data_IF_086997783430
#
_entry.id   IF_086997783430
#
_cell.length_a   1.000
_cell.length_b   1.000
_cell.length_c   1.000
_cell.angle_alpha   90.00
_cell.angle_beta   90.00
_cell.angle_gamma   90.00
#
_symmetry.space_group_name_H-M   'P 1'
#
loop_
_entity.id
_entity.type
_entity.pdbx_description
1 polymer ?
#
# COMPACT_ATOMS: atom_id res chain seq x y z
N UNK A 1 -39.18 -14.33 -13.66
CA UNK A 1 -39.00 -12.95 -13.07
C UNK A 1 -38.86 -12.51 -11.25
N UNK A 2 -38.07 -12.59 -11.18
CA UNK A 2 -38.02 -12.42 -9.64
C UNK A 2 -38.07 -10.91 -9.57
N UNK A 3 -39.08 -10.32 -9.25
CA UNK A 3 -38.85 -9.28 -8.59
C UNK A 3 -37.92 -8.92 -7.36
N UNK A 4 -37.50 -7.85 -7.02
CA UNK A 4 -36.50 -7.45 -6.42
C UNK A 4 -37.54 -7.01 -5.18
N UNK A 5 -37.88 -7.78 -4.30
CA UNK A 5 -39.24 -6.92 -3.12
C UNK A 5 -38.59 -5.48 -2.54
N UNK A 6 -39.49 -4.54 -2.40
CA UNK A 6 -39.08 -3.68 -1.86
C UNK A 6 -38.16 -3.51 -0.99
N UNK A 7 -37.78 -3.95 0.40
CA UNK A 7 -36.86 -4.91 1.09
C UNK A 7 -35.48 -4.76 0.71
N UNK A 8 -35.63 -5.99 -0.50
CA UNK A 8 -34.35 -5.83 -0.94
C UNK A 8 -33.44 -5.10 -1.49
N UNK A 9 -34.19 -3.78 -2.35
CA UNK A 9 -34.09 -2.92 -2.70
C UNK A 9 -33.54 -1.62 -1.50
N UNK A 10 -33.93 -1.44 -0.47
CA UNK A 10 -33.87 -0.77 0.57
C UNK A 10 -32.43 -1.14 1.63
N UNK A 11 -32.47 -2.68 1.73
CA UNK A 11 -31.10 -3.74 1.77
C UNK A 11 -30.07 -2.84 1.23
N UNK A 12 -30.26 -3.02 -0.32
CA UNK A 12 -28.97 -2.74 -1.45
C UNK A 12 -28.88 -1.23 -1.03
N UNK A 13 -29.69 -0.06 -1.09
CA UNK A 13 -29.25 1.02 -0.50
C UNK A 13 -28.68 1.11 0.64
N UNK A 14 -29.34 1.01 1.97
CA UNK A 14 -28.38 0.85 3.14
C UNK A 14 -26.95 0.81 3.43
N UNK A 15 -27.02 -0.66 2.58
CA UNK A 15 -25.04 -0.98 2.63
C UNK A 15 -24.39 -0.20 1.46
N UNK A 16 -24.67 0.05 0.80
CA UNK A 16 -24.03 1.06 -0.42
C UNK A 16 -23.66 2.29 0.27
N UNK A 17 -24.86 2.82 1.31
CA UNK A 17 -24.36 4.21 2.26
C UNK A 17 -23.48 3.94 3.22
N UNK A 18 -23.59 2.28 3.82
CA UNK A 18 -22.13 1.98 4.91
C UNK A 18 -20.97 1.96 3.93
N UNK A 19 -21.12 1.77 2.57
CA UNK A 19 -19.87 1.72 2.10
C UNK A 19 -19.53 3.17 1.48
N UNK A 20 -20.02 4.19 1.41
CA UNK A 20 -20.14 5.22 1.27
C UNK A 20 -19.46 6.07 2.20
N UNK A 21 -19.98 5.57 3.18
CA UNK A 21 -19.31 6.20 4.99
C UNK A 21 -17.89 5.68 4.97
N UNK A 22 -17.82 4.39 4.97
CA UNK A 22 -16.44 3.34 5.01
C UNK A 22 -15.35 3.45 4.33
N UNK A 23 -15.75 4.71 2.98
CA UNK A 23 -14.93 5.04 2.18
C UNK A 23 -14.29 6.41 2.74
N UNK A 24 -14.92 7.33 3.52
CA UNK A 24 -14.85 8.61 4.28
C UNK A 24 -14.03 8.75 5.72
N UNK A 25 -13.79 7.29 6.13
CA UNK A 25 -13.64 6.80 7.56
C UNK A 25 -12.24 5.78 7.81
N UNK A 26 -12.72 4.69 6.59
CA UNK A 26 -11.52 3.72 7.07
C UNK A 26 -10.44 3.68 6.67
N UNK A 27 -9.19 3.85 7.12
CA UNK A 27 -7.67 3.74 6.62
C UNK A 27 -7.44 2.44 6.24
N UNK A 28 -7.53 1.66 6.30
CA UNK A 28 -6.78 0.32 5.54
C UNK A 28 -7.75 -0.03 4.23
N UNK A 29 -6.70 0.52 3.26
CA UNK A 29 -7.62 0.33 1.41
C UNK A 29 -7.83 -1.39 1.46
N UNK A 30 -7.11 -2.37 2.30
CA UNK A 30 -7.20 -3.40 1.74
C UNK A 30 -8.55 -3.90 2.21
N UNK A 31 -9.12 -3.55 3.86
CA UNK A 31 -9.69 -3.92 4.35
C UNK A 31 -11.29 -3.63 4.04
N UNK A 32 -11.36 -1.97 3.43
CA UNK A 32 -12.31 -1.97 2.51
C UNK A 32 -12.83 -2.15 1.47
N UNK A 33 -11.21 -2.41 0.40
CA UNK A 33 -11.49 -3.32 -0.44
C UNK A 33 -12.35 -4.66 -0.31
N UNK A 34 -11.92 -5.13 0.41
CA UNK A 34 -12.24 -6.83 0.55
C UNK A 34 -14.18 -6.52 1.09
N UNK A 35 -14.23 -5.73 1.90
CA UNK A 35 -15.70 -5.18 2.17
C UNK A 35 -16.63 -4.86 1.11
N UNK A 36 -15.87 -4.43 0.06
CA UNK A 36 -16.54 -3.92 -0.92
C UNK A 36 -16.46 -5.19 -2.07
N UNK A 37 -15.77 -5.95 -2.08
CA UNK A 37 -15.84 -6.96 -2.96
C UNK A 37 -16.69 -8.03 -2.39
N UNK A 38 -16.97 -8.35 -0.78
CA UNK A 38 -18.04 -9.11 -0.41
C UNK A 38 -18.96 -8.73 -0.49
N UNK A 39 -19.77 -7.46 -0.57
CA UNK A 39 -20.90 -6.70 -1.02
C UNK A 39 -21.23 -7.17 -2.05
N UNK A 40 -20.63 -6.81 -3.28
CA UNK A 40 -20.63 -7.38 -4.76
C UNK A 40 -20.75 -8.77 -5.17
N UNK A 41 -20.20 -9.70 -4.08
CA UNK A 41 -20.33 -11.46 -4.52
C UNK A 41 -21.87 -11.84 -3.81
N UNK A 42 -21.96 -10.83 -2.85
CA UNK A 42 -23.88 -11.24 -1.79
C UNK A 42 -24.18 -10.74 -2.40
N UNK A 43 -24.92 -9.41 -3.43
CA UNK A 43 -25.74 -8.63 -3.86
C UNK A 43 -26.15 -9.67 -5.26
N UNK A 44 -25.04 -10.35 -5.85
CA UNK A 44 -24.93 -10.81 -7.14
C UNK A 44 -24.97 -12.49 -7.11
N UNK A 45 -24.83 -13.05 -5.73
CA UNK A 45 -24.79 -14.25 -5.54
C UNK A 45 -23.66 -15.19 -6.47
N UNK A 46 -22.59 -14.21 -6.51
CA UNK A 46 -20.93 -14.59 -6.78
C UNK A 46 -20.39 -15.88 -6.14
N UNK A 47 -20.30 -16.74 -6.64
CA UNK A 47 -18.84 -17.73 -6.03
C UNK A 47 -17.72 -17.12 -5.37
N UNK A 48 -17.66 -16.56 -6.80
CA UNK A 48 -16.15 -15.84 -6.21
C UNK A 48 -15.85 -14.20 -6.67
N UNK A 49 -15.15 -13.70 -6.57
CA UNK A 49 -14.83 -12.33 -6.68
C UNK A 49 -13.16 -12.02 -6.67
N UNK A 50 -12.86 -11.16 -7.29
CA UNK A 50 -10.96 -10.25 -7.86
C UNK A 50 -11.47 -9.61 -7.78
N UNK A 51 -10.65 -8.35 -6.78
CA UNK A 51 -10.24 -6.98 -7.48
C UNK A 51 -8.68 -6.86 -7.93
N UNK A 52 -9.05 -6.22 -9.08
CA UNK A 52 -7.77 -5.58 -9.45
C UNK A 52 -7.09 -4.21 -9.66
N UNK A 53 -5.89 -4.00 -8.85
CA UNK A 53 -5.28 -2.89 -9.37
C UNK A 53 -4.66 -2.56 -10.47
N UNK A 54 -4.72 -1.73 -11.69
CA UNK A 54 -3.58 -1.33 -12.50
C UNK A 54 -2.48 -0.70 -11.92
N UNK A 55 -1.48 -1.40 -12.31
CA UNK A 55 0.04 -0.96 -12.46
C UNK A 55 0.70 -0.92 -13.74
N UNK A 56 0.87 0.20 -14.59
CA UNK A 56 1.14 0.41 -15.83
C UNK A 56 0.38 -0.94 -16.72
N UNK A 57 1.35 -1.70 -17.20
CA UNK A 57 0.92 -2.74 -18.27
C UNK A 57 0.49 -4.29 -17.79
N UNK A 58 0.36 -4.37 -15.96
CA UNK A 58 -0.08 -5.04 -15.60
C UNK A 58 -1.23 -4.84 -14.23
N UNK A 59 -2.24 -5.91 -13.95
CA UNK A 59 -2.78 -5.69 -12.98
C UNK A 59 -2.86 -6.85 -12.25
N UNK A 60 -2.31 -5.93 -11.18
CA UNK A 60 -1.81 -6.96 -9.49
C UNK A 60 -3.22 -7.86 -8.78
N UNK A 61 -3.45 -8.54 -8.16
CA UNK A 61 -4.70 -9.07 -7.42
C UNK A 61 -4.49 -8.35 -5.95
N UNK A 62 -5.62 -7.40 -5.85
CA UNK A 62 -5.70 -6.67 -4.67
C UNK A 62 -6.63 -7.17 -3.93
N UNK A 63 -7.68 -7.71 -4.20
CA UNK A 63 -8.36 -9.21 -3.17
C UNK A 63 -8.50 -9.71 -3.99
N UNK A 64 -8.44 -11.09 -3.31
CA UNK A 64 -9.12 -12.29 -3.65
C UNK A 64 -10.16 -12.88 -2.83
N UNK A 65 -11.66 -12.90 -2.96
CA UNK A 65 -12.40 -13.91 -2.39
C UNK A 65 -12.88 -15.26 -3.37
N UNK A 66 -12.90 -16.42 -3.15
CA UNK A 66 -13.49 -17.55 -3.05
C UNK A 66 -13.95 -18.95 -2.56
N UNK A 67 -15.20 -18.85 -2.02
CA UNK A 67 -15.66 -19.55 -0.64
C UNK A 67 -15.26 -21.33 -1.12
N UNK A 68 -15.03 -21.44 -2.59
CA UNK A 68 -14.44 -23.24 -2.77
C UNK A 68 -13.51 -23.36 -2.62
N UNK A 69 -12.52 -22.16 -2.65
CA UNK A 69 -11.02 -22.41 -2.75
C UNK A 69 -10.93 -22.00 -0.83
N UNK A 70 -11.21 -20.89 -0.21
CA UNK A 70 -10.90 -20.58 1.05
C UNK A 70 -10.90 -21.80 2.00
N UNK A 71 -12.19 -23.12 1.74
CA UNK A 71 -12.45 -24.00 2.21
C UNK A 71 -11.38 -25.06 2.09
N UNK A 72 -10.59 -24.86 1.17
CA UNK A 72 -9.30 -26.00 0.82
C UNK A 72 -8.01 -25.32 1.50
N UNK A 73 -8.06 -23.82 1.42
CA UNK A 73 -6.56 -23.20 1.88
C UNK A 73 -6.91 -21.97 2.32
N UNK A 74 -6.63 -21.80 3.75
CA UNK A 74 -7.21 -20.78 4.72
C UNK A 74 -6.92 -19.04 3.22
N UNK A 75 -7.19 -17.94 3.65
CA UNK A 75 -7.34 -17.26 2.93
C UNK A 75 -6.02 -16.75 2.97
N UNK A 76 -5.05 -16.35 4.00
CA UNK A 76 -3.37 -15.84 3.63
C UNK A 76 -3.01 -16.41 2.29
N UNK A 77 -3.31 -18.22 2.17
CA UNK A 77 -2.62 -18.77 0.99
C UNK A 77 -3.06 -18.60 -0.35
N UNK A 78 -4.53 -18.57 -0.04
CA UNK A 78 -4.98 -17.60 -1.26
C UNK A 78 -4.53 -16.55 -2.05
N UNK A 79 -4.57 -15.57 -1.08
CA UNK A 79 -3.83 -14.06 -1.31
C UNK A 79 -2.59 -14.23 -1.93
N UNK A 80 -1.54 -14.94 -1.01
CA UNK A 80 -0.12 -15.07 -1.46
C UNK A 80 0.15 -15.91 -2.68
N UNK A 81 -1.00 -16.98 -3.00
CA UNK A 81 -0.88 -17.60 -4.29
C UNK A 81 -1.05 -16.66 -5.46
N UNK A 82 -1.80 -15.99 -5.45
CA UNK A 82 -2.49 -14.81 -6.44
C UNK A 82 -1.55 -13.78 -6.72
N UNK A 83 -0.87 -12.93 -5.75
CA UNK A 83 -0.17 -12.21 -5.40
C UNK A 83 1.39 -12.50 -6.29
N UNK A 84 1.66 -14.08 -6.27
CA UNK A 84 3.10 -13.79 -6.99
C UNK A 84 2.56 -13.35 -8.42
N UNK A 85 1.87 -13.71 -9.11
CA UNK A 85 1.84 -14.06 -10.84
C UNK A 85 0.39 -12.76 -11.10
N UNK A 86 1.07 -11.53 -11.51
CA UNK A 86 0.19 -10.59 -11.91
C UNK A 86 -0.03 -10.47 -13.77
N UNK A 87 -1.38 -10.54 -13.94
CA UNK A 87 -1.63 -10.64 -15.31
C UNK A 87 -1.13 -9.17 -15.83
N UNK A 88 -0.12 -9.78 -16.65
CA UNK A 88 0.05 -8.98 -18.10
C UNK A 88 -1.47 -8.39 -19.11
N UNK A 89 -1.56 -6.99 -19.06
CA UNK A 89 -2.43 -6.31 -20.41
C UNK A 89 -1.87 -7.09 -21.98
N UNK A 90 -0.89 -7.48 -22.06
CA UNK A 90 -0.81 -7.89 -23.33
C UNK A 90 -1.27 -9.27 -22.75
N UNK A 91 -1.52 -9.90 -22.06
CA UNK A 91 -2.13 -11.30 -22.56
C UNK A 91 -3.65 -11.68 -22.55
N UNK A 92 -4.37 -12.40 -23.08
CA UNK A 92 -6.02 -12.02 -23.48
C UNK A 92 -6.20 -12.55 -21.63
N UNK A 93 -7.04 -12.05 -21.56
CA UNK A 93 -7.91 -12.06 -20.38
C UNK A 93 -9.53 -11.25 -20.53
N UNK A 94 -10.25 -11.76 -19.77
CA UNK A 94 -11.93 -10.99 -19.39
C UNK A 94 -11.64 -9.31 -18.80
N UNK A 95 -10.81 -9.63 -17.86
CA UNK A 95 -9.99 -8.78 -17.12
C UNK A 95 -9.35 -7.66 -17.71
N UNK A 96 -8.09 -7.90 -18.47
CA UNK A 96 -7.14 -7.01 -19.22
C UNK A 96 -8.20 -6.16 -20.18
N UNK A 97 -9.19 -7.23 -20.75
CA UNK A 97 -10.10 -6.69 -21.79
C UNK A 97 -10.54 -5.23 -20.87
N UNK A 98 -11.48 -5.35 -20.11
CA UNK A 98 -11.65 -4.13 -19.24
C UNK A 98 -10.70 -3.31 -18.97
N UNK A 99 -9.70 -3.71 -18.15
CA UNK A 99 -8.44 -2.56 -18.13
C UNK A 99 -8.15 -1.74 -19.27
N UNK A 100 -8.05 -2.63 -20.58
CA UNK A 100 -7.97 -1.71 -21.95
C UNK A 100 -8.99 -0.67 -22.26
N UNK A 101 -10.00 -1.19 -22.20
CA UNK A 101 -11.19 -0.63 -23.00
C UNK A 101 -12.32 0.01 -22.18
N UNK A 102 -12.47 -0.33 -20.84
CA UNK A 102 -13.53 0.36 -19.97
C UNK A 102 -14.76 -0.24 -20.42
N UNK A 103 -14.94 -1.15 -20.94
CA UNK A 103 -16.54 -1.98 -21.73
C UNK A 103 -16.91 -2.75 -20.12
N UNK A 104 -17.82 -2.92 -19.65
CA UNK A 104 -18.33 -3.77 -18.90
C UNK A 104 -18.25 -5.22 -20.02
N UNK A 105 -18.15 -6.28 -19.40
CA UNK A 105 -18.13 -7.63 -19.52
C UNK A 105 -18.93 -8.38 -18.94
N UNK A 106 -20.22 -9.14 -19.56
CA UNK A 106 -20.61 -9.39 -18.78
C UNK A 106 -21.13 -10.95 -19.70
N UNK A 107 -20.99 -12.24 -19.39
CA UNK A 107 -21.15 -13.35 -20.37
C UNK A 107 -21.53 -14.41 -19.42
N UNK A 108 -22.15 -15.00 -20.07
CA UNK A 108 -23.14 -16.06 -19.28
C UNK A 108 -21.92 -17.49 -19.38
N UNK A 109 -21.07 -17.44 -20.07
CA UNK A 109 -20.32 -18.77 -20.40
C UNK A 109 -18.96 -18.42 -20.92
N UNK A 110 -17.77 -18.43 -20.17
CA UNK A 110 -16.21 -18.04 -20.38
C UNK A 110 -15.53 -18.75 -21.44
N UNK A 111 -16.19 -19.88 -21.58
CA UNK A 111 -15.71 -20.68 -22.48
C UNK A 111 -15.98 -21.01 -23.65
N UNK A 112 -17.41 -20.45 -23.82
CA UNK A 112 -18.36 -20.02 -25.46
C UNK A 112 -17.82 -18.70 -25.88
N UNK A 113 -16.62 -18.31 -25.37
CA UNK A 113 -15.83 -17.15 -25.86
C UNK A 113 -14.28 -17.84 -26.96
N UNK A 114 -14.45 -17.38 -28.22
CA UNK A 114 -13.81 -17.99 -29.34
C UNK A 114 -12.10 -17.29 -28.99
N UNK A 115 -11.58 -18.14 -29.15
CA UNK A 115 -9.89 -17.95 -28.91
C UNK A 115 -9.28 -16.63 -30.08
N UNK A 116 -10.30 -16.07 -30.80
CA UNK A 116 -9.94 -15.08 -32.10
C UNK A 116 -10.31 -13.57 -31.07
N UNK A 117 -10.86 -13.64 -30.34
CA UNK A 117 -11.16 -12.05 -29.84
C UNK A 117 -10.73 -11.46 -28.68
N UNK A 118 -10.09 -10.35 -28.74
CA UNK A 118 -9.62 -9.50 -28.17
C UNK A 118 -9.91 -10.00 -26.38
N UNK A 119 -11.02 -10.64 -26.11
CA UNK A 119 -11.57 -11.49 -25.05
C UNK A 119 -11.67 -12.31 -25.07
N UNK A 120 -10.54 -13.20 -24.72
CA UNK A 120 -10.29 -14.34 -24.23
C UNK A 120 -10.37 -14.81 -22.87
N UNK A 121 -11.03 -16.00 -22.47
CA UNK A 121 -10.75 -16.54 -20.94
C UNK A 121 -9.53 -17.22 -20.69
N UNK A 122 -8.73 -16.68 -19.44
CA UNK A 122 -7.13 -17.08 -19.33
C UNK A 122 -7.78 -18.45 -18.19
N UNK A 123 -7.67 -19.77 -18.79
CA UNK A 123 -8.10 -20.77 -17.77
C UNK A 123 -7.16 -21.41 -17.04
N UNK A 124 -5.87 -20.39 -17.30
CA UNK A 124 -4.60 -21.01 -16.32
C UNK A 124 -4.77 -20.74 -14.68
N UNK A 125 -5.57 -19.82 -14.39
CA UNK A 125 -6.02 -20.17 -12.47
C UNK A 125 -7.07 -20.86 -12.65
N UNK A 126 -8.11 -21.20 -13.62
CA UNK A 126 -9.21 -22.29 -12.87
C UNK A 126 -8.21 -23.68 -13.30
N UNK A 127 -7.52 -23.62 -13.71
CA UNK A 127 -6.08 -25.35 -13.97
C UNK A 127 -5.67 -25.18 -12.81
N UNK A 128 -5.10 -24.42 -12.11
CA UNK A 128 -4.02 -23.80 -11.11
C UNK A 128 -4.97 -24.15 -9.82
N UNK A 129 -6.21 -23.91 -9.74
CA UNK A 129 -6.65 -23.75 -8.40
C UNK A 129 -8.47 -24.77 -8.40
N UNK A 130 -7.96 -26.00 -9.24
CA UNK A 130 -9.39 -26.38 -9.35
C UNK A 130 -10.40 -25.80 -9.60
N UNK A 131 -10.34 -24.94 -10.06
CA UNK A 131 -11.98 -24.47 -9.97
C UNK A 131 -12.23 -23.98 -11.39
N UNK A 132 -13.61 -23.98 -11.63
CA UNK A 132 -14.47 -23.89 -12.99
C UNK A 132 -15.25 -22.72 -13.40
N UNK A 133 -14.82 -21.56 -13.98
CA UNK A 133 -15.10 -20.05 -14.27
C UNK A 133 -16.10 -20.83 -15.30
N UNK A 134 -17.39 -20.33 -15.26
CA UNK A 134 -18.50 -20.02 -16.05
C UNK A 134 -19.13 -18.50 -16.36
N UNK A 135 -20.02 -18.31 -15.87
CA UNK A 135 -20.51 -16.41 -15.59
C UNK A 135 -19.26 -15.88 -15.57
N UNK A 136 -19.00 -14.49 -15.73
CA UNK A 136 -18.36 -13.44 -15.44
C UNK A 136 -18.66 -12.34 -15.91
N UNK A 137 -19.35 -11.34 -15.20
CA UNK A 137 -18.83 -9.92 -14.60
C UNK A 137 -17.76 -9.44 -13.80
N UNK A 138 -17.04 -8.36 -15.22
CA UNK A 138 -16.23 -7.68 -15.19
C UNK A 138 -16.41 -6.14 -15.32
N UNK A 139 -16.03 -4.55 -14.60
CA UNK A 139 -16.54 -3.98 -14.24
C UNK A 139 -15.05 -2.70 -14.20
N UNK A 140 -14.94 -2.03 -14.75
CA UNK A 140 -13.47 -1.03 -14.65
C UNK A 140 -14.24 -0.01 -13.41
N UNK A 141 -12.94 -0.04 -12.67
CA UNK A 141 -12.88 0.78 -11.72
C UNK A 141 -11.93 2.25 -12.38
N UNK A 142 -13.02 3.40 -12.70
CA UNK A 142 -12.88 4.35 -13.27
C UNK A 142 -12.52 5.93 -12.24
N UNK A 143 -11.07 6.05 -12.47
CA UNK A 143 -11.56 7.96 -11.48
C UNK A 143 -12.12 8.87 -12.01
N UNK A 144 -11.95 10.19 -11.79
CA UNK A 144 -12.88 11.09 -12.03
C UNK A 144 -12.24 11.78 -13.18
N UNK A 145 -11.08 11.19 -13.83
CA UNK A 145 -10.57 11.66 -15.00
C UNK A 145 -10.89 10.74 -16.18
N UNK A 146 -11.55 9.71 -16.10
CA UNK A 146 -12.07 8.33 -16.44
C UNK A 146 -10.72 7.53 -17.06
N UNK A 147 -9.69 7.70 -16.71
CA UNK A 147 -8.95 6.71 -16.53
C UNK A 147 -8.87 5.21 -15.66
N UNK A 148 -8.79 4.03 -16.14
CA UNK A 148 -8.91 2.57 -15.44
C UNK A 148 -7.86 2.80 -14.88
N UNK A 149 -8.05 2.16 -13.44
CA UNK A 149 -7.37 2.17 -12.78
C UNK A 149 -7.16 1.25 -11.63
N UNK A 150 -7.93 -0.23 -12.14
CA UNK A 150 -8.68 -1.23 -11.58
C UNK A 150 -9.31 -2.00 -12.45
N UNK A 151 -9.87 -3.45 -12.04
CA UNK A 151 -11.15 -4.16 -12.48
C UNK A 151 -11.70 -4.79 -11.40
N UNK A 152 -12.79 -4.86 -11.16
CA UNK A 152 -13.58 -5.72 -10.49
C UNK A 152 -14.38 -6.58 -11.06
N UNK A 153 -13.84 -8.24 -10.79
CA UNK A 153 -14.43 -9.31 -11.38
C UNK A 153 -15.52 -10.48 -10.75
N UNK A 154 -16.58 -10.79 -11.10
CA UNK A 154 -17.39 -11.58 -10.18
C UNK A 154 -17.32 -12.84 -11.24
N UNK A 155 -17.20 -14.03 -10.53
CA UNK A 155 -17.11 -15.22 -11.35
C UNK A 155 -18.49 -16.40 -10.32
N UNK A 156 -19.01 -16.99 -11.83
CA UNK A 156 -20.25 -17.53 -11.00
C UNK A 156 -21.51 -17.30 -10.57
N UNK A 157 -22.28 -16.90 -10.91
CA UNK A 157 -23.62 -16.44 -10.12
C UNK A 157 -24.10 -17.77 -9.95
N UNK A 158 -24.69 -17.95 -8.62
CA UNK A 158 -25.44 -19.09 -8.35
C UNK A 158 -27.46 -18.49 -8.55
N UNK A 159 -27.99 -19.76 -8.75
CA UNK A 159 -29.52 -19.22 -8.45
C UNK A 159 -29.95 -20.14 -7.25
N UNK A 160 -31.33 -20.15 -6.64
CA UNK A 160 -31.57 -20.87 -5.58
C UNK A 160 -31.64 -22.01 -5.19
N UNK A 161 -31.29 -23.28 -6.39
CA UNK A 161 -31.10 -24.25 -6.60
C UNK A 161 -29.45 -24.63 -6.33
N UNK A 162 -28.42 -23.37 -6.09
CA UNK A 162 -26.93 -23.65 -6.35
C UNK A 162 -26.65 -24.14 -7.72
N UNK A 163 -27.46 -23.82 -8.81
CA UNK A 163 -26.73 -23.76 -10.58
C UNK A 163 -26.35 -22.53 -10.75
N UNK A 164 -24.85 -22.59 -11.06
CA UNK A 164 -24.51 -21.77 -12.21
C UNK A 164 -25.47 -20.96 -13.31
N UNK A 165 -25.73 -19.72 -12.92
CA UNK A 165 -26.37 -19.04 -14.00
C UNK A 165 -25.62 -17.82 -14.49
N UNK A 166 -26.30 -17.12 -15.69
CA UNK A 166 -25.76 -15.99 -16.31
C UNK A 166 -25.80 -14.58 -14.92
N UNK A 167 -25.12 -13.64 -15.17
CA UNK A 167 -25.35 -12.09 -14.21
C UNK A 167 -26.39 -11.67 -14.60
N UNK A 168 -27.58 -11.38 -14.19
CA UNK A 168 -28.67 -10.06 -14.33
C UNK A 168 -27.90 -8.95 -14.72
N UNK A 169 -28.84 -8.23 -15.74
CA UNK A 169 -28.54 -7.28 -16.33
C UNK A 169 -28.46 -5.87 -14.87
N UNK A 170 -29.59 -5.83 -14.28
CA UNK A 170 -29.71 -5.22 -12.86
C UNK A 170 -28.52 -5.40 -12.21
N UNK A 171 -27.90 -6.51 -11.54
CA UNK A 171 -26.66 -6.47 -11.47
C UNK A 171 -25.48 -5.36 -11.80
N UNK A 172 -25.41 -5.14 -12.90
CA UNK A 172 -24.23 -4.65 -14.08
C UNK A 172 -24.22 -3.14 -13.24
N UNK A 173 -25.59 -2.51 -12.87
CA UNK A 173 -25.93 -1.14 -12.04
C UNK A 173 -25.18 -1.31 -11.25
N UNK A 174 -25.35 -2.32 -10.04
CA UNK A 174 -25.22 -2.25 -8.87
C UNK A 174 -23.72 -2.29 -8.72
N UNK A 175 -23.47 -3.36 -9.58
CA UNK A 175 -21.64 -3.83 -9.30
C UNK A 175 -20.63 -1.84 -9.80
N UNK A 176 -21.44 -1.66 -11.04
CA UNK A 176 -20.86 0.12 -11.23
C UNK A 176 -20.75 0.58 -10.14
N UNK A 177 -21.75 0.87 -8.94
CA UNK A 177 -22.04 1.90 -8.34
C UNK A 177 -20.75 1.27 -7.01
N UNK A 178 -20.46 -0.01 -6.59
CA UNK A 178 -19.86 -0.27 -5.46
C UNK A 178 -18.18 0.26 -6.61
N UNK A 179 -18.10 -0.38 -7.94
CA UNK A 179 -16.86 0.22 -8.65
C UNK A 179 -16.25 1.26 -8.08
N UNK A 180 -17.22 2.09 -8.16
CA UNK A 180 -17.08 3.72 -8.40
C UNK A 180 -16.60 4.06 -6.94
N UNK A 181 -17.07 3.20 -5.74
CA UNK A 181 -16.75 3.40 -4.29
C UNK A 181 -14.85 3.04 -4.15
N UNK A 182 -14.98 2.13 -4.83
CA UNK A 182 -13.69 1.19 -4.73
C UNK A 182 -12.95 2.23 -5.27
N UNK A 183 -12.88 2.94 -6.37
CA UNK A 183 -12.21 3.62 -7.63
C UNK A 183 -11.89 4.95 -6.79
N UNK A 184 -12.85 5.56 -5.81
CA UNK A 184 -12.73 6.66 -4.65
C UNK A 184 -11.84 6.13 -4.13
N UNK A 185 -11.83 5.27 -3.05
CA UNK A 185 -11.01 4.67 -1.73
C UNK A 185 -9.58 4.39 -2.80
N UNK A 186 -9.14 3.82 -3.80
CA UNK A 186 -7.75 3.86 -4.29
C UNK A 186 -7.28 5.20 -4.94
N UNK A 187 -8.15 6.04 -5.12
CA UNK A 187 -7.82 7.82 -5.46
C UNK A 187 -7.20 8.10 -4.01
N UNK A 188 -7.86 8.23 -3.12
CA UNK A 188 -7.80 8.74 -1.79
C UNK A 188 -6.66 8.02 -1.14
N UNK A 189 -6.38 6.98 -1.31
CA UNK A 189 -5.21 6.34 -0.89
C UNK A 189 -4.12 6.57 -1.49
N UNK A 190 -3.69 6.71 -3.00
CA UNK A 190 -2.90 7.06 -3.99
C UNK A 190 -2.05 8.45 -3.52
N UNK A 191 -3.45 9.28 -3.20
CA UNK A 191 -3.34 10.87 -2.67
C UNK A 191 -2.67 10.80 -1.55
N UNK A 192 -3.04 9.90 -0.28
CA UNK A 192 -2.34 10.10 0.67
C UNK A 192 -0.87 9.70 0.37
N UNK A 193 -0.23 8.70 0.24
CA UNK A 193 0.80 7.90 -0.48
C UNK A 193 1.67 9.11 -1.04
N UNK A 194 0.94 10.20 -1.68
CA UNK A 194 1.65 11.21 -2.60
C UNK A 194 2.19 11.88 -1.26
N UNK A 195 1.09 12.42 -0.47
CA UNK A 195 1.23 13.08 0.31
C UNK A 195 2.32 12.65 1.72
N UNK A 196 2.75 11.24 1.80
CA UNK A 196 3.54 10.90 2.89
C UNK A 196 4.97 10.20 2.31
N UNK A 197 5.27 11.08 1.59
CA UNK A 197 6.97 11.41 0.43
C UNK A 197 6.90 12.06 0.25
N UNK A 198 7.98 12.54 0.53
CA UNK A 198 9.14 13.69 0.29
C UNK A 198 9.67 13.82 -1.24
N UNK A 199 9.21 14.71 -1.73
CA UNK A 199 9.28 14.93 -3.43
C UNK A 199 10.94 14.57 -3.96
N UNK A 200 11.54 15.40 -3.10
CA UNK A 200 12.88 15.15 -3.17
C UNK A 200 13.87 13.57 -3.22
N UNK A 201 13.52 12.92 -1.86
CA UNK A 201 14.25 11.70 -1.73
C UNK A 201 13.70 10.45 -1.78
N UNK A 202 11.92 10.71 -2.13
CA UNK A 202 11.30 9.15 -2.18
C UNK A 202 11.07 8.70 -0.64
N UNK A 203 11.44 8.94 0.20
CA UNK A 203 11.79 8.83 1.93
C UNK A 203 10.21 9.37 2.49
N UNK A 204 9.83 8.57 3.37
CA UNK A 204 8.44 9.34 3.99
C UNK A 204 9.00 10.69 4.62
N UNK A 205 8.03 11.23 4.63
CA UNK A 205 7.99 12.94 5.03
C UNK A 205 7.63 12.88 6.34
N UNK A 206 7.79 14.43 7.25
CA UNK A 206 7.44 14.41 8.85
C UNK A 206 6.17 14.24 8.82
N UNK A 207 4.86 14.54 7.92
CA UNK A 207 3.91 14.05 8.99
C UNK A 207 3.65 12.84 8.96
N UNK A 208 4.10 11.31 7.63
CA UNK A 208 3.76 10.37 7.56
C UNK A 208 4.62 9.78 9.31
N UNK A 209 5.76 10.09 9.34
CA UNK A 209 6.84 9.82 10.54
C UNK A 209 6.18 10.46 11.83
N UNK A 210 5.20 11.58 11.94
CA UNK A 210 4.67 11.81 12.93
C UNK A 210 3.53 10.69 13.15
N UNK A 211 3.00 10.10 12.44
CA UNK A 211 1.93 8.98 12.72
C UNK A 211 2.17 7.82 12.83
N UNK A 212 3.34 7.40 12.21
CA UNK A 212 4.05 6.32 12.98
C UNK A 212 4.65 6.35 14.18
N UNK A 213 5.19 7.49 14.43
CA UNK A 213 5.90 7.25 15.62
C UNK A 213 4.83 6.91 17.06
N UNK A 214 3.22 7.71 17.09
CA UNK A 214 2.15 7.97 17.94
C UNK A 214 1.89 6.20 17.96
N UNK A 215 1.95 5.52 16.82
CA UNK A 215 1.36 4.12 16.76
C UNK A 215 2.44 3.57 17.04
N UNK A 216 3.72 3.80 16.94
CA UNK A 216 4.89 2.80 17.73
C UNK A 216 4.71 2.74 19.19
N UNK A 217 4.89 3.94 19.48
CA UNK A 217 4.67 4.54 20.85
C UNK A 217 3.59 3.87 21.46
N UNK A 218 2.17 3.65 21.26
CA UNK A 218 0.94 3.12 21.63
C UNK A 218 1.37 1.28 21.71
N UNK A 219 1.55 0.78 20.95
CA UNK A 219 2.40 -0.18 20.62
C UNK A 219 3.72 -0.63 22.15
N UNK A 220 4.35 0.00 22.18
CA UNK A 220 5.43 0.02 23.33
C UNK A 220 4.93 -0.07 24.75
N UNK A 221 3.69 1.00 24.97
CA UNK A 221 3.14 1.01 26.12
C UNK A 221 2.03 0.13 25.95
N UNK A 222 1.70 -0.82 25.20
CA UNK A 222 0.62 -1.72 25.05
C UNK A 222 1.45 -3.06 25.54
N UNK A 223 2.63 -3.45 25.03
CA UNK A 223 3.39 -4.98 24.54
C UNK A 223 4.59 -4.78 25.30
N UNK A 224 4.82 -3.84 25.72
CA UNK A 224 6.39 -3.58 26.34
C UNK A 224 7.69 -3.84 25.57
N UNK A 225 7.49 -4.25 24.00
CA UNK A 225 8.40 -4.13 23.23
C UNK A 225 9.30 -2.70 23.05
N UNK A 226 10.80 -2.67 22.84
CA UNK A 226 11.56 -1.51 22.88
C UNK A 226 11.54 -0.99 21.59
N UNK A 227 11.05 0.35 21.42
CA UNK A 227 11.38 1.36 20.20
C UNK A 227 12.25 2.57 19.97
N UNK A 228 13.37 2.51 19.29
CA UNK A 228 14.57 3.53 19.59
C UNK A 228 13.93 4.53 18.15
N UNK A 229 14.64 5.65 18.54
CA UNK A 229 14.62 6.98 17.32
C UNK A 229 16.04 7.00 16.63
N UNK A 230 16.64 7.00 15.35
CA UNK A 230 17.84 7.86 15.47
C UNK A 230 17.36 8.94 15.02
N UNK A 231 17.49 9.99 14.78
CA UNK A 231 17.48 11.38 13.99
C UNK A 231 18.79 11.51 13.67
N UNK A 232 19.30 11.78 12.33
CA UNK A 232 20.50 12.02 11.50
C UNK A 232 20.17 13.49 11.13
N UNK A 233 21.45 14.72 10.93
CA UNK A 233 21.56 15.17 10.11
C UNK A 233 22.97 15.45 9.49
N UNK A 234 22.76 15.67 8.33
CA UNK A 234 24.08 15.95 7.23
C UNK A 234 25.38 17.04 7.76
N UNK A 235 26.07 16.96 7.82
CA UNK A 235 26.94 17.88 8.63
C UNK A 235 27.34 18.93 7.16
N UNK A 236 27.64 19.81 7.75
CA UNK A 236 27.50 21.02 6.76
C UNK A 236 27.34 20.93 5.35
N UNK A 237 26.09 20.91 5.66
CA UNK A 237 25.28 20.68 4.26
C UNK A 237 25.08 22.45 3.51
N UNK A 238 25.10 23.57 3.99
CA UNK A 238 24.96 24.26 4.08
C UNK A 238 26.25 25.16 3.50
N UNK A 239 27.70 24.62 3.78
CA UNK A 239 28.95 24.99 2.57
C UNK A 239 28.11 24.35 1.60
N UNK A 240 27.88 23.00 1.26
CA UNK A 240 27.93 22.47 -0.07
C UNK A 240 26.95 23.28 -0.99
N UNK A 241 25.91 23.37 -0.56
CA UNK A 241 25.03 24.26 -1.38
C UNK A 241 25.53 25.35 -1.77
N UNK A 242 26.37 26.59 -0.68
CA UNK A 242 26.60 27.45 -0.91
C UNK A 242 27.99 27.04 -2.33
N UNK A 243 28.45 26.24 -2.47
CA UNK A 243 29.86 26.41 -2.86
C UNK A 243 29.22 25.86 -3.86
N UNK A 244 28.36 24.77 -4.43
CA UNK A 244 28.08 23.33 -5.51
C UNK A 244 26.51 24.01 -6.37
N UNK A 245 25.91 24.75 -5.33
CA UNK A 245 24.66 25.11 -5.85
C UNK A 245 23.73 24.17 -5.23
N UNK A 246 22.22 24.62 -4.94
CA UNK A 246 21.08 23.53 -4.99
C UNK A 246 20.82 22.30 -5.68
N UNK A 247 21.10 22.50 -6.75
CA UNK A 247 21.51 20.91 -7.25
C UNK A 247 22.01 19.84 -7.09
N UNK A 248 23.13 20.55 -6.48
CA UNK A 248 24.55 19.86 -5.78
C UNK A 248 24.03 18.74 -4.21
N UNK A 249 23.43 19.83 -3.36
CA UNK A 249 22.38 19.80 -1.97
C UNK A 249 21.90 18.28 -2.55
N UNK A 250 20.84 18.64 -3.48
CA UNK A 250 19.94 17.72 -3.68
C UNK A 250 20.38 16.55 -4.53
N UNK A 251 21.42 16.58 -4.75
CA UNK A 251 21.89 15.07 -5.22
C UNK A 251 22.89 14.86 -3.98
N UNK A 252 23.44 15.31 -2.82
CA UNK A 252 24.02 14.52 -1.68
C UNK A 252 22.57 14.41 -0.98
N UNK A 253 21.85 14.89 -0.43
CA UNK A 253 20.21 14.79 0.29
C UNK A 253 19.91 12.96 -0.67
N UNK A 254 19.90 12.84 -1.65
CA UNK A 254 18.96 11.77 -2.66
C UNK A 254 20.19 10.26 -2.26
N UNK A 255 21.70 10.89 -2.03
CA UNK A 255 22.71 9.49 -2.19
C UNK A 255 22.51 9.01 -0.85
N UNK A 256 22.31 10.13 0.41
CA UNK A 256 22.33 9.67 1.69
C UNK A 256 21.12 8.80 2.17
N UNK A 257 19.76 9.46 1.17
CA UNK A 257 18.46 8.54 1.17
C UNK A 257 18.63 7.18 1.21
N UNK A 258 19.26 6.83 -0.46
CA UNK A 258 19.72 5.72 -0.74
C UNK A 258 20.60 4.73 0.53
N UNK A 259 21.73 5.58 0.89
CA UNK A 259 22.31 4.76 1.86
C UNK A 259 21.71 4.48 3.12
N UNK A 260 20.71 5.11 3.71
CA UNK A 260 20.15 4.91 4.70
C UNK A 260 18.78 3.90 4.28
N UNK A 261 18.27 3.83 3.06
CA UNK A 261 16.86 2.82 2.83
C UNK A 261 18.15 1.36 2.14
N UNK A 262 19.02 1.20 1.86
CA UNK A 262 19.76 0.03 1.55
C UNK A 262 20.42 -0.62 2.94
N UNK A 263 21.13 0.05 4.09
CA UNK A 263 21.62 -0.08 5.06
C UNK A 263 20.22 -0.29 5.95
N UNK A 264 19.19 -0.38 6.17
CA UNK A 264 17.65 -0.63 6.97
C UNK A 264 17.31 -1.86 6.46
N UNK A 265 16.89 -2.16 8.16
CA UNK A 265 15.74 -3.20 7.49
C UNK A 265 14.50 -2.88 6.73
N UNK A 266 13.75 -3.80 6.86
CA UNK A 266 12.34 -3.73 5.34
C UNK A 266 11.02 -2.69 6.05
N UNK A 267 11.40 -3.26 7.92
CA UNK A 267 10.57 -2.50 8.51
C UNK A 267 10.94 -1.62 9.35
N UNK A 268 11.95 -1.15 9.29
CA UNK A 268 12.62 0.43 9.68
C UNK A 268 12.13 1.94 8.50
N UNK A 269 11.27 2.63 9.53
CA UNK A 269 10.81 3.38 9.10
C UNK A 269 11.45 4.56 8.97
N UNK A 270 12.23 5.34 7.78
CA UNK A 270 12.66 6.28 7.08
C UNK A 270 12.39 7.24 6.98
N UNK A 271 12.55 8.43 7.08
CA UNK A 271 11.82 9.62 7.01
C UNK A 271 12.79 10.64 6.48
N UNK A 272 12.35 11.43 6.05
CA UNK A 272 12.98 12.98 5.94
C UNK A 272 12.09 13.94 6.58
N UNK A 273 12.91 14.84 8.13
CA UNK A 273 12.28 15.14 8.90
C UNK A 273 11.79 16.99 7.90
N UNK A 274 13.02 17.52 7.82
CA UNK A 274 13.41 18.58 7.24
C UNK A 274 14.51 18.55 6.60
N UNK A 275 14.88 19.97 5.65
CA UNK A 275 16.37 19.78 4.80
C UNK A 275 17.21 19.14 4.95
N UNK A 276 18.27 18.91 5.67
CA UNK A 276 19.22 18.15 6.15
C UNK A 276 18.63 17.30 6.94
N UNK A 277 17.31 17.03 7.63
CA UNK A 277 17.77 16.08 9.06
C UNK A 277 16.05 15.10 8.42
N UNK A 278 17.14 13.59 9.07
CA UNK A 278 16.44 12.55 8.83
C UNK A 278 16.26 11.58 10.26
N UNK A 279 15.06 10.68 10.01
CA UNK A 279 14.92 10.11 10.80
C UNK A 279 14.61 8.71 10.58
N UNK A 280 15.08 7.60 11.14
CA UNK A 280 15.29 6.04 11.60
C UNK A 280 14.48 5.58 12.95
N UNK A 281 13.11 5.52 12.56
CA UNK A 281 12.30 4.80 13.64
C UNK A 281 12.06 3.02 13.55
N UNK A 282 13.09 2.65 14.85
CA UNK A 282 12.64 1.14 15.33
C UNK A 282 12.35 0.82 16.17
N UNK A 283 11.51 -0.16 15.14
CA UNK A 283 10.24 -0.94 16.44
C UNK A 283 11.24 -2.29 16.86
N UNK A 284 10.69 -2.59 18.24
CA UNK A 284 11.38 -3.99 18.37
C UNK A 284 12.94 -3.77 19.02
N UNK A 285 13.16 -2.67 18.70
CA UNK A 285 15.17 -2.21 19.03
C UNK A 285 15.52 -1.29 20.10
N UNK A 286 16.06 -2.41 21.33
CA UNK A 286 16.51 -1.45 22.79
C UNK A 286 17.57 -0.42 21.81
N UNK A 287 17.47 0.60 22.76
CA UNK A 287 18.27 1.60 22.78
C UNK A 287 20.06 1.63 21.97
N UNK A 288 20.85 0.53 22.35
CA UNK A 288 22.10 -0.02 22.45
C UNK A 288 22.10 -0.99 20.95
N UNK A 289 20.82 -1.11 20.38
CA UNK A 289 20.70 -2.05 19.21
C UNK A 289 20.56 -0.52 17.88
N UNK A 290 19.92 0.45 18.38
CA UNK A 290 19.85 1.63 17.92
C UNK A 290 21.04 2.20 17.70
N UNK A 291 22.05 2.48 18.77
CA UNK A 291 23.02 3.35 18.29
C UNK A 291 24.29 2.16 17.88
N UNK A 292 23.88 1.02 17.81
CA UNK A 292 24.44 0.33 16.92
C UNK A 292 24.45 0.57 15.43
N UNK A 293 23.06 0.85 14.89
CA UNK A 293 22.56 0.89 13.95
C UNK A 293 23.55 2.30 13.30
N UNK A 294 22.82 3.35 14.28
CA UNK A 294 23.44 4.71 13.58
C UNK A 294 25.22 4.53 13.50
N UNK A 295 25.77 3.97 14.41
CA UNK A 295 27.00 4.00 13.96
C UNK A 295 27.58 3.06 12.61
N UNK A 296 26.84 2.00 11.74
CA UNK A 296 26.99 1.31 11.26
C UNK A 296 26.66 2.70 9.87
N UNK A 297 25.66 3.03 9.86
CA UNK A 297 24.87 4.20 9.00
C UNK A 297 25.91 5.38 8.81
N UNK A 298 26.67 5.94 9.46
CA UNK A 298 27.68 6.81 10.09
C UNK A 298 29.06 6.36 9.21
N UNK A 299 29.56 5.06 9.84
CA UNK A 299 30.40 4.74 8.90
C UNK A 299 30.30 4.64 7.18
N UNK A 300 29.42 3.98 6.95
CA UNK A 300 28.31 4.19 5.79
C UNK A 300 28.65 5.45 4.44
N UNK A 301 27.98 6.47 5.65
CA UNK A 301 28.05 8.01 4.96
C UNK A 301 29.25 8.06 5.12
N UNK A 302 30.68 8.60 5.65
CA UNK A 302 31.96 8.89 5.86
C UNK A 302 32.57 7.92 4.62
N UNK A 303 32.53 6.54 4.48
CA UNK A 303 32.80 5.88 3.12
C UNK A 303 33.07 5.87 2.06
N UNK A 304 31.77 6.71 1.69
CA UNK A 304 30.80 7.12 0.29
C UNK A 304 31.71 7.86 -0.40
N UNK A 305 31.76 7.90 -1.74
CA UNK A 305 32.50 8.92 -2.36
C UNK A 305 31.03 9.94 -3.20
N UNK A 306 30.86 10.93 -2.32
CA UNK A 306 30.28 11.79 -3.06
C UNK A 306 30.99 12.37 -4.22
N UNK A 307 29.98 13.05 -4.89
CA UNK A 307 30.48 14.04 -5.85
C UNK A 307 31.09 15.17 -5.88
N UNK A 308 30.60 15.47 -4.76
CA UNK A 308 30.91 16.71 -4.26
C UNK A 308 32.06 16.69 -2.55
N UNK A 309 32.82 15.97 -2.64
CA UNK A 309 33.96 15.85 -1.51
C UNK A 309 33.46 15.40 -0.42
N UNK A 310 33.86 15.28 1.00
CA UNK A 310 33.71 13.71 1.80
C UNK A 310 32.73 15.16 2.48
N UNK A 311 31.32 13.67 2.34
CA UNK A 311 30.14 14.13 3.11
C UNK A 311 30.15 13.26 4.78
N UNK A 312 30.15 13.84 5.85
CA UNK A 312 29.76 13.12 6.91
C UNK A 312 28.21 13.38 7.34
N UNK A 313 28.12 13.27 8.07
CA UNK A 313 26.90 13.07 9.27
C UNK A 313 26.33 12.70 10.91
N UNK A 314 25.64 13.50 11.79
CA UNK A 314 25.84 13.15 12.89
C UNK A 314 24.35 12.86 13.49
N UNK A 315 24.32 11.69 14.61
CA UNK A 315 23.16 11.19 15.15
C UNK A 315 23.11 11.36 16.38
N UNK A 316 21.54 11.56 16.47
CA UNK A 316 21.39 11.60 17.96
C UNK A 316 20.24 10.06 18.15
N UNK A 317 20.89 9.09 19.52
CA UNK A 317 19.51 8.34 19.63
C UNK A 317 19.01 8.30 20.63
N UNK A 318 17.23 7.85 20.93
CA UNK A 318 16.98 7.78 21.80
C UNK A 318 15.99 6.97 22.32
N UNK A 319 15.82 6.09 23.36
CA UNK A 319 14.95 5.03 23.52
C UNK A 319 13.80 4.61 24.29
N UNK A 320 12.69 4.09 23.87
CA UNK A 320 11.61 3.92 25.36
C UNK A 320 11.74 2.80 25.71
N UNK A 321 11.78 2.88 27.49
CA UNK A 321 11.30 3.64 28.31
C UNK A 321 12.42 4.71 28.74
N UNK A 322 13.40 4.04 28.41
CA UNK A 322 14.77 4.99 29.34
C UNK A 322 14.89 6.27 28.94
N UNK A 323 14.67 6.80 27.63
CA UNK A 323 14.77 8.14 27.50
C UNK A 323 13.67 9.35 26.92
N UNK A 324 12.25 8.56 27.46
CA UNK A 324 11.35 9.36 27.12
C UNK A 324 9.82 8.43 27.62
N UNK A 325 8.64 8.93 27.52
CA UNK A 325 7.34 8.25 27.48
C UNK A 325 6.45 8.47 26.53
N UNK A 326 6.62 9.35 26.06
CA UNK A 326 5.61 9.97 24.70
C UNK A 326 6.40 10.02 23.09
N UNK A 327 5.81 10.59 22.17
CA UNK A 327 6.20 10.36 21.18
C UNK A 327 7.19 11.96 20.91
N UNK A 328 6.64 12.69 21.42
CA UNK A 328 7.39 14.16 21.36
C UNK A 328 8.42 13.87 22.30
N UNK A 329 8.13 13.38 23.69
CA UNK A 329 9.62 12.97 24.34
C UNK A 329 10.96 12.77 23.83
N UNK A 330 10.60 11.46 22.84
CA UNK A 330 11.04 10.51 21.96
C UNK A 330 11.72 11.39 20.99
N UNK A 331 10.95 12.09 20.59
CA UNK A 331 11.95 12.94 19.54
C UNK A 331 12.50 14.19 19.83
N UNK A 332 12.27 14.33 20.91
CA UNK A 332 12.94 15.85 21.63
C UNK A 332 14.83 15.19 22.40
N UNK A 333 14.41 14.11 22.67
CA UNK A 333 16.05 13.52 23.82
C UNK A 333 16.48 13.17 22.21
N UNK A 334 16.05 12.34 21.22
CA UNK A 334 16.99 12.36 20.08
C UNK A 334 17.24 13.39 19.44
N UNK A 335 16.51 14.28 19.14
CA UNK A 335 17.25 16.01 19.03
C UNK A 335 18.16 16.28 19.96
N UNK A 336 18.13 16.61 21.34
CA UNK A 336 19.42 16.55 21.95
C UNK A 336 20.19 15.89 22.02
N UNK A 337 20.34 14.61 21.54
CA UNK A 337 21.36 14.01 21.20
C UNK A 337 22.11 14.56 20.65
N UNK A 338 21.41 14.52 18.83
CA UNK A 338 21.92 14.88 17.83
C UNK A 338 22.79 16.37 18.41
N UNK A 339 21.96 17.81 18.93
CA UNK A 339 23.03 18.49 19.15
C UNK A 339 24.13 17.62 20.13
N UNK A 340 24.20 17.07 20.78
CA UNK A 340 25.35 16.86 21.44
C UNK A 340 26.64 16.16 20.48
N UNK A 341 26.32 15.45 19.52
CA UNK A 341 26.93 14.84 18.81
C UNK A 341 27.39 16.06 17.82
N UNK A 342 27.00 16.94 17.22
CA UNK A 342 27.43 18.06 17.18
C UNK A 342 28.10 19.28 17.64
N UNK A 343 28.19 19.61 18.75
CA UNK A 343 29.08 20.17 19.42
C UNK A 343 30.21 19.32 20.03
N UNK A 344 30.17 18.23 19.68
CA UNK A 344 31.44 17.24 20.41
C UNK A 344 32.48 17.03 18.93
N UNK A 345 31.87 17.92 17.95
CA UNK A 345 32.90 17.56 16.85
C UNK A 345 32.28 17.21 15.25
N UNK A 346 31.05 16.65 15.46
CA UNK A 346 30.38 16.04 13.81
C UNK A 346 30.73 14.65 13.95
N UNK A 347 30.22 14.16 12.94
CA UNK A 347 30.37 12.95 12.76
C UNK A 347 30.43 11.35 13.78
N UNK A 348 29.97 12.04 14.37
CA UNK A 348 29.40 10.74 15.48
C UNK A 348 27.88 10.65 15.57
N UNK A 349 28.06 9.87 16.51
CA UNK A 349 26.53 9.19 17.55
C UNK A 349 26.74 9.69 18.68
N UNK A 350 26.01 10.29 19.18
CA UNK A 350 25.37 10.57 20.90
C UNK A 350 24.16 9.91 21.24
N UNK A 351 24.15 8.93 22.16
CA UNK A 351 22.83 8.25 23.25
C UNK A 351 23.37 9.09 24.80
N UNK A 352 22.08 10.20 24.50
CA UNK A 352 21.71 10.48 26.25
C UNK A 352 21.92 9.44 27.11
#
# INVERSE_FOLDING_TARGET
MSSHTAADREQVLDELLEIGLAVASERDLYALLDRILEAARRFTRAEAGTLFLRDGDRLRFAVVQNDLIERKLARPGLQQRFEAEPLRLSEPSLAGHVAKTGEVVNVADAHAIGVHQTRAFNERFDVASDYATRSVLAVPLQDLTGSIIGVLELLNAVDDSGATVAFHRDHEKLIRALAAHAAVAIRNARLENISFKDSLTELYNRRYFGLRIDEEVKRHTRFGHPLSLVVVNVDCFKPITAEHGQAAGDEVLREVSRLLLRHSRSFTIIARLDGDEFAALLANTPKAGAATYAQRIRSVVESHPFAYGTVTASFGVAGLPADAVSADDLLAAAQRALRDAKDQGRNRVSAL
#
